data_IF_265477479316
#
_entry.id   IF_265477479316
#
_cell.length_a   1.000
_cell.length_b   1.000
_cell.length_c   1.000
_cell.angle_alpha   90.00
_cell.angle_beta   90.00
_cell.angle_gamma   90.00
#
_symmetry.space_group_name_H-M   'P 1'
#
loop_
_entity.id
_entity.type
_entity.pdbx_description
1 polymer ?
#
# COMPACT_ATOMS: atom_id res chain seq x y z
N UNK A 1 31.68 32.27 -15.50
CA UNK A 1 32.48 30.74 -15.97
C UNK A 1 32.17 30.09 -14.18
N UNK A 2 32.26 28.83 -14.58
CA UNK A 2 32.25 27.75 -15.42
C UNK A 2 30.85 27.15 -14.88
N UNK A 3 29.79 26.15 -16.15
CA UNK A 3 29.04 25.61 -15.39
C UNK A 3 29.74 24.06 -15.12
N UNK A 4 29.21 23.29 -14.41
CA UNK A 4 29.86 21.76 -14.26
C UNK A 4 28.48 21.58 -15.00
N UNK A 5 28.42 20.72 -15.70
CA UNK A 5 27.22 19.88 -16.43
C UNK A 5 27.77 18.45 -15.85
N UNK A 6 26.85 18.15 -15.43
CA UNK A 6 26.78 16.34 -15.00
C UNK A 6 26.61 15.68 -15.94
N UNK A 7 27.19 14.82 -16.42
CA UNK A 7 27.32 13.71 -17.51
C UNK A 7 25.63 12.97 -17.87
N UNK A 8 25.12 13.29 -18.93
CA UNK A 8 23.97 12.55 -19.67
C UNK A 8 24.61 11.23 -19.42
N UNK A 9 23.89 10.11 -18.59
CA UNK A 9 24.29 8.63 -18.52
C UNK A 9 23.60 8.03 -20.09
N UNK A 10 24.24 7.90 -20.39
CA UNK A 10 24.05 6.90 -22.03
C UNK A 10 24.55 5.44 -22.40
N UNK A 11 24.45 5.17 -20.87
CA UNK A 11 24.25 3.46 -20.52
C UNK A 11 23.12 2.61 -20.25
N UNK A 12 21.67 3.60 -20.62
CA UNK A 12 20.49 2.74 -20.12
C UNK A 12 19.63 2.55 -21.25
N UNK A 13 20.58 2.51 -22.32
CA UNK A 13 19.94 1.80 -24.06
C UNK A 13 20.23 0.89 -24.36
N UNK A 14 21.24 -0.03 -23.87
CA UNK A 14 21.92 -1.40 -24.50
C UNK A 14 21.49 -2.04 -24.23
N UNK A 15 20.37 -2.61 -22.58
CA UNK A 15 19.63 -3.59 -21.87
C UNK A 15 18.43 -3.73 -22.48
N UNK A 16 17.70 -3.11 -23.05
CA UNK A 16 16.58 -3.28 -23.61
C UNK A 16 16.17 -4.24 -25.06
N UNK A 17 17.03 -4.48 -25.88
CA UNK A 17 17.05 -5.04 -26.92
C UNK A 17 17.66 -6.42 -26.74
N UNK A 18 17.96 -6.60 -25.42
CA UNK A 18 18.80 -8.12 -25.34
C UNK A 18 17.88 -9.03 -24.27
N UNK A 19 16.42 -8.41 -23.87
CA UNK A 19 15.80 -9.40 -23.01
C UNK A 19 14.54 -9.29 -24.31
N UNK A 20 14.55 -8.99 -25.57
CA UNK A 20 13.75 -9.40 -26.42
C UNK A 20 14.10 -10.93 -27.54
N UNK A 21 14.98 -11.22 -26.65
CA UNK A 21 15.61 -12.80 -27.51
C UNK A 21 15.15 -13.77 -26.62
N UNK A 22 14.80 -13.72 -25.22
CA UNK A 22 14.44 -14.76 -24.50
C UNK A 22 12.89 -15.40 -24.48
N UNK A 23 12.09 -14.23 -25.18
CA UNK A 23 10.69 -14.21 -25.51
C UNK A 23 10.24 -15.02 -26.11
N UNK A 24 10.89 -15.63 -27.14
CA UNK A 24 10.23 -16.71 -28.39
C UNK A 24 10.23 -18.17 -28.08
N UNK A 25 10.69 -18.44 -26.68
CA UNK A 25 10.25 -20.03 -26.27
C UNK A 25 9.33 -20.23 -25.69
N UNK A 26 8.48 -19.14 -24.87
CA UNK A 26 7.44 -19.98 -24.45
C UNK A 26 5.92 -20.30 -24.83
N UNK A 27 6.20 -19.19 -26.24
CA UNK A 27 4.87 -19.31 -27.18
C UNK A 27 4.61 -20.59 -28.31
N UNK A 28 4.67 -21.97 -27.63
CA UNK A 28 4.68 -22.99 -28.45
C UNK A 28 3.48 -23.67 -27.46
N UNK A 29 2.58 -23.11 -26.71
CA UNK A 29 1.31 -24.02 -26.14
C UNK A 29 0.15 -23.93 -26.74
N UNK A 30 -0.14 -23.48 -28.09
CA UNK A 30 -1.61 -23.39 -28.74
C UNK A 30 -2.68 -24.90 -28.16
N UNK A 31 -2.08 -25.78 -27.39
CA UNK A 31 -2.53 -27.10 -27.19
C UNK A 31 -3.16 -26.79 -25.66
N UNK A 32 -2.77 -25.67 -24.74
CA UNK A 32 -3.20 -26.02 -23.48
C UNK A 32 -4.12 -24.88 -23.01
N UNK A 33 -4.96 -24.36 -23.90
CA UNK A 33 -5.44 -23.14 -23.45
C UNK A 33 -7.82 -23.90 -23.93
N UNK A 34 -7.76 -24.93 -24.51
CA UNK A 34 -8.62 -25.46 -24.75
C UNK A 34 -8.86 -26.50 -23.22
N UNK A 35 -7.57 -27.03 -23.06
CA UNK A 35 -7.94 -28.13 -22.07
C UNK A 35 -8.16 -26.99 -20.19
N UNK A 36 -7.40 -25.48 -20.29
CA UNK A 36 -7.90 -24.86 -19.30
C UNK A 36 -9.07 -24.63 -19.15
N UNK A 37 -9.99 -24.75 -20.33
CA UNK A 37 -11.76 -24.57 -20.11
C UNK A 37 -12.34 -25.06 -19.80
N UNK A 38 -12.05 -26.35 -19.97
CA UNK A 38 -12.75 -27.88 -19.52
C UNK A 38 -12.55 -28.25 -18.25
N UNK A 39 -11.58 -27.81 -17.31
CA UNK A 39 -11.03 -28.35 -16.04
C UNK A 39 -12.40 -27.04 -15.57
N UNK A 40 -12.33 -25.76 -15.75
CA UNK A 40 -13.53 -25.46 -14.84
C UNK A 40 -15.34 -25.69 -15.01
N UNK A 41 -15.12 -26.59 -15.21
CA UNK A 41 -16.80 -27.25 -16.19
C UNK A 41 -17.31 -28.05 -15.23
N UNK A 42 -16.06 -28.90 -14.79
CA UNK A 42 -15.97 -30.45 -14.24
C UNK A 42 -16.76 -29.94 -12.45
N UNK A 43 -17.28 -31.69 -12.23
CA UNK A 43 -18.00 -31.73 -10.96
C UNK A 43 -17.18 -31.24 -9.69
N UNK A 44 -17.42 -30.72 -8.83
CA UNK A 44 -16.47 -30.64 -7.85
C UNK A 44 -15.66 -31.75 -7.16
N UNK A 45 -16.06 -32.65 -7.28
CA UNK A 45 -15.53 -33.88 -6.79
C UNK A 45 -14.92 -34.88 -7.23
N UNK A 46 -14.35 -34.51 -9.04
CA UNK A 46 -13.97 -34.88 -10.05
C UNK A 46 -12.44 -34.02 -9.88
N UNK A 47 -13.00 -32.94 -9.53
CA UNK A 47 -11.62 -31.87 -9.23
C UNK A 47 -10.71 -32.31 -7.87
N UNK A 48 -11.88 -32.16 -7.08
CA UNK A 48 -10.73 -32.53 -5.90
C UNK A 48 -10.09 -34.12 -5.67
N UNK A 49 -10.27 -35.15 -6.60
CA UNK A 49 -9.89 -36.40 -6.77
C UNK A 49 -8.28 -36.34 -7.76
N UNK A 50 -8.67 -35.54 -8.82
CA UNK A 50 -7.79 -34.78 -9.70
C UNK A 50 -6.32 -33.42 -8.89
N UNK A 51 -6.69 -33.00 -8.07
CA UNK A 51 -5.91 -31.81 -7.51
C UNK A 51 -5.09 -33.10 -6.65
N UNK A 52 -5.14 -34.33 -6.43
CA UNK A 52 -4.38 -34.97 -5.54
C UNK A 52 -3.31 -36.19 -6.64
N UNK A 53 -3.66 -35.93 -7.39
CA UNK A 53 -3.20 -36.85 -8.76
C UNK A 53 -2.08 -36.27 -9.25
N UNK A 54 -2.05 -34.66 -9.64
CA UNK A 54 -1.31 -33.88 -10.40
C UNK A 54 -0.22 -33.49 -10.34
N UNK A 55 0.90 -33.39 -10.88
CA UNK A 55 2.23 -32.64 -10.08
C UNK A 55 2.13 -31.06 -9.71
N UNK A 56 2.92 -30.98 -8.53
CA UNK A 56 2.49 -29.61 -8.54
C UNK A 56 2.80 -28.41 -9.55
N UNK A 57 3.70 -28.50 -10.76
CA UNK A 57 3.47 -27.57 -11.40
C UNK A 57 1.69 -27.45 -12.21
N UNK A 58 1.15 -28.47 -12.33
CA UNK A 58 -0.13 -28.95 -13.02
C UNK A 58 -0.80 -28.37 -12.18
N UNK A 59 -0.96 -28.46 -11.04
CA UNK A 59 -2.17 -28.12 -9.87
C UNK A 59 -1.37 -26.56 -9.62
N UNK A 60 -0.50 -25.69 -10.27
CA UNK A 60 -0.14 -24.33 -9.84
C UNK A 60 -1.13 -23.64 -11.31
N UNK A 61 -1.10 -24.17 -12.30
CA UNK A 61 -1.30 -23.60 -13.83
C UNK A 61 -3.38 -23.89 -13.83
N UNK A 62 -3.88 -25.48 -13.43
CA UNK A 62 -4.83 -25.24 -13.57
C UNK A 62 -5.87 -24.93 -12.12
N UNK A 63 -5.37 -24.88 -11.20
CA UNK A 63 -6.32 -24.12 -9.80
C UNK A 63 -6.17 -22.78 -9.28
N UNK A 64 -4.88 -22.58 -9.41
CA UNK A 64 -3.86 -21.23 -8.50
C UNK A 64 -3.51 -20.00 -9.58
N UNK A 65 -3.59 -20.23 -10.76
CA UNK A 65 -2.93 -19.00 -11.71
C UNK A 65 -4.01 -18.50 -12.74
N UNK A 66 -5.34 -19.37 -12.82
CA UNK A 66 -6.31 -19.01 -13.52
C UNK A 66 -6.98 -17.63 -12.43
N UNK A 67 -7.03 -18.00 -11.17
CA UNK A 67 -7.45 -17.03 -10.28
C UNK A 67 -6.88 -16.11 -9.99
N UNK A 68 -5.28 -16.43 -9.99
CA UNK A 68 -4.21 -15.31 -9.25
C UNK A 68 -3.68 -14.03 -10.49
N UNK A 69 -3.42 -14.21 -11.43
CA UNK A 69 -3.10 -13.63 -12.32
C UNK A 69 -3.94 -12.72 -12.62
N UNK A 70 -5.27 -12.76 -13.10
CA UNK A 70 -5.92 -11.44 -13.74
C UNK A 70 -5.92 -10.88 -11.96
N UNK A 71 -5.76 -11.00 -10.89
CA UNK A 71 -5.99 -10.64 -9.54
C UNK A 71 -4.69 -9.54 -9.44
N UNK A 72 -3.70 -10.56 -9.64
CA UNK A 72 -2.47 -9.49 -9.93
C UNK A 72 -2.11 -8.10 -11.03
N UNK A 73 -2.94 -8.41 -12.09
CA UNK A 73 -2.68 -8.07 -13.34
C UNK A 73 -3.74 -5.96 -12.78
N UNK A 74 -4.75 -6.83 -12.22
CA UNK A 74 -5.59 -5.53 -11.76
C UNK A 74 -5.24 -4.83 -10.89
N UNK A 75 -3.81 -5.64 -9.90
CA UNK A 75 -3.21 -4.97 -8.60
C UNK A 75 -2.14 -4.35 -8.92
N UNK A 76 -1.57 -4.94 -10.20
CA UNK A 76 -0.65 -3.84 -10.81
C UNK A 76 -1.31 -2.54 -12.19
N UNK A 77 -2.36 -2.31 -12.30
CA UNK A 77 -2.92 -1.44 -12.66
C UNK A 77 -3.47 -0.33 -11.75
N UNK A 78 -4.28 -0.95 -10.65
CA UNK A 78 -4.57 -0.18 -9.69
C UNK A 78 -3.35 0.76 -8.52
N UNK A 79 -1.99 0.10 -8.84
CA UNK A 79 -0.71 0.42 -8.44
C UNK A 79 -0.22 1.34 -9.25
N UNK A 80 -0.55 1.31 -10.76
CA UNK A 80 -0.33 2.33 -11.44
C UNK A 80 -1.05 3.60 -11.52
N UNK A 81 -2.16 3.42 -11.24
CA UNK A 81 -3.09 4.62 -11.09
C UNK A 81 -2.92 5.56 -10.19
N UNK A 82 -2.09 4.51 -8.44
CA UNK A 82 -1.68 5.24 -7.53
C UNK A 82 -0.21 6.41 -7.53
N UNK A 83 0.21 5.66 -8.77
CA UNK A 83 1.65 6.46 -8.72
C UNK A 83 2.65 5.58 -7.92
N UNK A 84 2.44 4.38 -7.14
CA UNK A 84 3.67 3.36 -6.89
C UNK A 84 4.50 3.62 -7.71
N UNK A 85 4.85 3.31 -8.92
CA UNK A 85 5.73 3.17 -9.73
C UNK A 85 6.90 4.27 -9.94
N UNK A 86 6.24 5.34 -9.53
CA UNK A 86 6.75 6.84 -9.63
C UNK A 86 6.84 7.40 -8.69
N UNK A 87 6.70 6.86 -7.20
CA UNK A 87 7.45 7.31 -6.10
C UNK A 87 7.67 6.07 -5.21
N UNK A 88 9.24 6.33 -4.27
CA UNK A 88 9.76 5.35 -3.98
C UNK A 88 8.93 5.16 -2.12
N UNK A 89 8.06 5.49 -1.95
CA UNK A 89 7.12 5.62 -0.99
C UNK A 89 5.88 5.84 -1.00
N UNK A 90 4.89 4.62 -1.02
CA UNK A 90 3.31 4.82 -1.36
C UNK A 90 2.61 4.13 -0.13
N UNK A 91 1.52 4.36 0.63
CA UNK A 91 0.79 3.62 1.35
C UNK A 91 -0.16 2.67 0.50
N UNK A 92 -0.32 2.71 -0.89
CA UNK A 92 -0.96 1.07 -1.25
C UNK A 92 -0.19 -0.24 -0.77
N UNK A 93 -1.48 -0.96 -0.41
CA UNK A 93 -0.49 -2.43 0.35
C UNK A 93 -1.42 -3.28 -0.63
N UNK A 94 -0.58 -3.90 -1.92
CA UNK A 94 -0.81 -4.82 -2.75
C UNK A 94 -1.56 -6.46 -2.10
N UNK A 95 -1.41 -6.49 -0.59
CA UNK A 95 -2.07 -7.40 0.04
C UNK A 95 -3.02 -7.83 0.21
N UNK A 96 -3.58 -6.40 1.04
CA UNK A 96 -5.18 -5.79 0.87
C UNK A 96 -5.79 -5.79 -0.37
N UNK A 97 -5.03 -5.13 -1.43
CA UNK A 97 -5.88 -5.40 -2.16
C UNK A 97 -6.02 -6.76 -3.23
N UNK A 98 -5.47 -7.55 -3.15
CA UNK A 98 -5.52 -9.06 -3.14
C UNK A 98 -6.14 -9.48 -2.67
N UNK A 99 -6.32 -9.78 -1.03
CA UNK A 99 -6.97 -10.38 -0.56
C UNK A 99 -8.89 -9.96 -0.30
N UNK A 100 -9.14 -8.03 -0.67
CA UNK A 100 -10.36 -7.97 -1.30
C UNK A 100 -10.98 -8.21 -2.82
N UNK A 101 -9.98 -8.37 -3.14
CA UNK A 101 -10.33 -8.87 -4.89
C UNK A 101 -10.55 -10.06 -4.92
N UNK A 102 -10.03 -10.90 -4.65
CA UNK A 102 -10.29 -12.79 -4.63
C UNK A 102 -11.47 -12.78 -3.84
N UNK A 103 -11.70 -12.44 -2.62
CA UNK A 103 -12.77 -12.35 -1.37
C UNK A 103 -14.27 -11.58 -2.76
N UNK A 104 -14.09 -10.94 -3.36
CA UNK A 104 -15.36 -10.85 -4.32
C UNK A 104 -15.49 -11.24 -5.53
N UNK A 105 -14.00 -11.84 -5.70
CA UNK A 105 -14.38 -12.64 -7.11
C UNK A 105 -14.63 -14.32 -7.00
N UNK A 106 -15.01 -14.52 -5.56
CA UNK A 106 -14.87 -15.71 -5.06
C UNK A 106 -16.49 -16.52 -5.88
N UNK A 107 -16.71 -17.31 -6.73
CA UNK A 107 -17.84 -17.67 -7.11
C UNK A 107 -18.71 -18.65 -6.12
N UNK A 108 -18.04 -18.72 -5.54
CA UNK A 108 -18.97 -19.76 -4.35
C UNK A 108 -20.14 -18.74 -3.82
N UNK A 109 -19.87 -17.59 -3.45
CA UNK A 109 -20.78 -16.73 -2.83
C UNK A 109 -20.73 -14.98 -3.98
N UNK A 110 -21.20 -14.93 -4.76
CA UNK A 110 -21.13 -13.70 -5.87
C UNK A 110 -22.18 -12.39 -5.10
N UNK A 111 -23.20 -13.00 -4.46
CA UNK A 111 -24.08 -11.85 -4.63
C UNK A 111 -23.69 -10.78 -3.22
N UNK A 112 -23.53 -11.25 -1.93
CA UNK A 112 -23.42 -10.61 -0.92
C UNK A 112 -22.02 -10.04 -0.72
N UNK A 113 -20.89 -10.54 -1.44
CA UNK A 113 -19.68 -10.18 -1.65
C UNK A 113 -18.77 -8.96 -2.37
N UNK A 114 -19.66 -8.89 -3.39
CA UNK A 114 -19.88 -7.91 -4.77
C UNK A 114 -19.99 -6.05 -4.04
N UNK A 115 -20.96 -6.47 -2.61
CA UNK A 115 -20.59 -4.99 -2.15
C UNK A 115 -20.05 -4.70 -0.75
N UNK A 116 -19.20 -5.04 -0.59
CA UNK A 116 -17.71 -5.16 0.03
C UNK A 116 -16.89 -4.36 -0.27
N UNK A 117 -16.48 -2.99 -0.08
CA UNK A 117 -15.82 -1.99 -0.65
C UNK A 117 -14.55 -2.13 -0.16
N UNK A 118 -14.55 -2.19 1.65
CA UNK A 118 -12.95 -2.44 2.15
C UNK A 118 -12.79 -3.62 3.05
N UNK A 119 -11.05 -3.37 3.46
CA UNK A 119 -11.19 -5.03 4.01
C UNK A 119 -11.47 -5.29 5.18
N UNK A 120 -11.98 -4.40 6.18
CA UNK A 120 -12.79 -4.33 7.30
C UNK A 120 -13.97 -4.69 7.41
N UNK A 121 -14.44 -4.34 6.10
CA UNK A 121 -15.90 -4.99 5.75
C UNK A 121 -16.41 -6.44 5.75
N UNK A 122 -15.15 -6.77 5.99
CA UNK A 122 -15.31 -8.75 5.72
C UNK A 122 -15.36 -8.61 7.09
N UNK A 123 -16.03 -10.03 7.50
CA UNK A 123 -16.37 -10.32 9.21
C UNK A 123 -15.51 -10.90 9.68
N UNK A 124 -14.63 -11.99 8.94
CA UNK A 124 -13.65 -12.25 9.63
C UNK A 124 -11.86 -11.43 9.73
N UNK A 125 -12.11 -10.54 9.70
CA UNK A 125 -10.85 -9.28 9.34
C UNK A 125 -11.06 -8.68 10.55
N UNK A 126 -12.81 -8.02 10.09
CA UNK A 126 -12.95 -7.11 11.31
C UNK A 126 -12.93 -7.82 13.09
N UNK A 127 -13.38 -9.27 13.29
CA UNK A 127 -13.21 -9.73 14.22
C UNK A 127 -11.77 -10.10 14.82
N UNK A 128 -11.05 -9.79 13.69
CA UNK A 128 -9.08 -10.00 14.04
C UNK A 128 -9.01 -8.57 14.22
N UNK A 129 -9.06 -7.56 13.51
CA UNK A 129 -8.60 -6.26 13.95
C UNK A 129 -9.35 -5.97 15.32
N UNK A 130 -10.34 -6.13 15.90
CA UNK A 130 -11.13 -5.65 17.28
C UNK A 130 -10.17 -6.30 18.33
N UNK A 131 -9.66 -7.31 17.78
CA UNK A 131 -8.25 -8.15 18.79
C UNK A 131 -7.01 -7.63 18.67
N UNK A 132 -6.88 -7.23 17.09
CA UNK A 132 -4.89 -6.70 16.51
C UNK A 132 -5.29 -5.57 16.29
N UNK A 133 -5.62 -4.54 16.80
CA UNK A 133 -5.75 -3.21 15.57
C UNK A 133 -4.38 -2.65 14.76
N UNK A 134 -4.55 -2.70 13.27
CA UNK A 134 -3.46 -1.98 12.42
C UNK A 134 -2.74 -1.25 13.12
N UNK A 135 -1.90 -0.95 13.33
CA UNK A 135 -0.90 0.21 13.29
C UNK A 135 -1.32 1.37 12.44
N UNK A 136 -1.26 2.41 13.08
CA UNK A 136 -2.16 3.75 11.40
C UNK A 136 -0.71 3.79 10.57
N UNK A 137 -0.43 4.00 9.44
CA UNK A 137 0.39 4.47 8.58
C UNK A 137 0.93 5.39 8.76
N UNK A 138 2.22 5.47 8.64
CA UNK A 138 3.01 7.41 8.85
C UNK A 138 2.03 8.42 8.12
N UNK A 139 2.25 9.37 8.66
CA UNK A 139 1.78 10.92 8.04
C UNK A 139 2.29 11.45 6.89
N UNK A 140 3.20 10.85 6.46
CA UNK A 140 3.58 11.07 5.09
C UNK A 140 3.65 10.10 4.22
N UNK A 141 2.77 8.79 4.27
CA UNK A 141 1.90 8.31 3.41
C UNK A 141 0.34 8.54 3.54
N UNK A 142 -0.04 9.11 4.91
CA UNK A 142 -1.58 9.32 4.45
C UNK A 142 -2.00 10.60 3.53
N UNK A 143 -0.88 11.97 4.03
CA UNK A 143 -1.68 13.37 3.42
C UNK A 143 -1.32 13.32 1.83
N UNK A 144 -2.21 13.79 1.36
CA UNK A 144 -2.65 14.19 0.28
C UNK A 144 -0.91 15.69 -0.10
N UNK A 145 -0.53 15.62 -1.05
CA UNK A 145 0.02 16.71 -1.54
C UNK A 145 0.23 17.88 -0.71
N UNK A 146 -1.20 18.70 -1.06
CA UNK A 146 -2.06 19.45 -0.66
C UNK A 146 -2.03 19.94 0.77
N UNK A 147 -2.40 18.91 1.40
CA UNK A 147 -2.28 18.84 2.40
C UNK A 147 -1.28 18.63 3.64
N UNK A 148 -0.11 17.99 3.20
CA UNK A 148 0.97 17.83 3.58
C UNK A 148 1.72 19.64 3.38
N UNK A 149 1.93 20.04 2.27
CA UNK A 149 2.27 21.54 2.03
C UNK A 149 1.75 22.15 3.04
N UNK A 150 0.46 22.22 3.23
CA UNK A 150 -0.14 23.32 4.08
C UNK A 150 0.39 22.82 5.55
N UNK A 151 0.22 22.01 5.89
CA UNK A 151 1.09 21.79 7.30
C UNK A 151 2.48 22.09 7.12
N UNK A 152 3.10 21.58 5.71
CA UNK A 152 4.70 22.06 6.22
C UNK A 152 4.41 23.70 6.53
N UNK A 153 4.34 24.25 5.51
CA UNK A 153 4.09 26.06 5.69
C UNK A 153 3.77 26.28 6.40
N UNK A 154 2.54 25.89 7.36
CA UNK A 154 2.22 26.37 8.51
C UNK A 154 3.10 26.38 10.01
N UNK A 155 3.79 24.90 9.66
CA UNK A 155 5.09 24.66 10.87
C UNK A 155 5.91 25.55 10.26
N UNK A 156 6.23 25.90 9.14
CA UNK A 156 7.23 26.98 8.88
C UNK A 156 7.49 28.28 9.76
N UNK A 157 6.14 28.69 8.74
CA UNK A 157 5.70 29.97 9.52
C UNK A 157 5.60 30.38 11.04
N UNK A 158 5.28 29.24 11.73
CA UNK A 158 5.73 29.67 13.47
C UNK A 158 7.12 29.18 13.78
N UNK A 159 8.17 28.46 12.91
CA UNK A 159 8.87 28.63 13.51
C UNK A 159 9.38 30.23 13.18
N UNK A 160 9.20 30.48 12.30
CA UNK A 160 9.79 31.99 11.33
C UNK A 160 9.66 33.08 12.45
N UNK A 161 8.21 32.53 12.59
CA UNK A 161 7.93 33.91 13.47
C UNK A 161 8.60 33.64 15.16
N UNK A 162 8.44 32.69 15.80
CA UNK A 162 9.36 32.35 17.08
C UNK A 162 11.04 32.31 16.80
N UNK A 163 11.66 32.28 15.48
CA UNK A 163 13.06 33.26 15.53
C UNK A 163 12.73 34.33 16.03
N UNK A 164 12.06 35.62 15.98
CA UNK A 164 11.95 36.77 16.10
C UNK A 164 12.15 36.83 17.56
N UNK A 165 13.23 37.79 17.81
CA UNK A 165 13.59 38.28 19.20
C UNK A 165 12.63 38.71 20.28
N UNK A 166 12.13 39.40 19.72
CA UNK A 166 10.82 40.12 20.94
C UNK A 166 9.91 39.43 21.03
N UNK A 167 9.36 37.99 20.33
CA UNK A 167 8.53 37.24 20.62
C UNK A 167 9.47 36.24 20.88
N UNK A 168 10.32 35.97 20.97
CA UNK A 168 11.32 35.04 21.88
C UNK A 168 11.20 35.49 23.02
N UNK A 169 11.67 36.51 23.46
CA UNK A 169 11.39 37.00 25.01
C UNK A 169 10.30 37.43 25.34
N UNK A 170 9.37 37.19 24.42
CA UNK A 170 7.99 36.79 25.35
C UNK A 170 7.66 36.09 25.87
N UNK A 171 7.84 35.12 24.64
CA UNK A 171 7.40 33.25 25.19
C UNK A 171 8.50 33.06 26.57
N UNK A 172 9.47 33.24 26.69
CA UNK A 172 10.61 33.39 27.98
C UNK A 172 9.91 33.82 29.20
N UNK A 173 9.46 34.99 28.79
CA UNK A 173 8.53 35.42 29.79
C UNK A 173 7.45 34.88 30.15
N UNK A 174 6.84 34.47 29.13
CA UNK A 174 5.34 33.52 29.53
C UNK A 174 5.69 32.68 30.16
N UNK A 175 6.60 31.93 29.44
CA UNK A 175 7.33 30.52 30.50
C UNK A 175 7.11 30.46 31.93
N UNK A 176 8.57 32.02 32.22
CA UNK A 176 8.91 32.24 33.20
C UNK A 176 7.72 32.49 34.62
N UNK A 177 6.69 33.39 33.70
CA UNK A 177 5.21 33.76 34.52
C UNK A 177 4.54 32.60 35.04
N UNK A 178 4.84 31.77 33.79
CA UNK A 178 3.61 30.04 34.32
C UNK A 178 4.23 29.55 35.46
N UNK A 179 5.55 28.96 35.40
CA UNK A 179 6.40 28.60 36.40
C UNK A 179 6.08 28.95 37.74
N UNK A 180 6.73 30.27 37.70
CA UNK A 180 6.06 31.70 39.14
C UNK A 180 4.60 31.11 39.64
N UNK A 181 4.09 31.09 39.01
CA UNK A 181 2.57 30.94 39.26
C UNK A 181 2.22 29.41 39.94
N UNK A 182 2.99 27.78 38.70
CA UNK A 182 2.56 27.24 39.65
C UNK A 182 3.27 26.76 40.69
N UNK A 183 4.69 27.14 41.12
CA UNK A 183 5.12 27.20 42.16
C UNK A 183 4.53 27.90 43.62
N UNK A 184 3.95 28.64 43.32
CA UNK A 184 2.80 29.30 44.08
C UNK A 184 1.80 28.47 44.67
N UNK A 185 1.06 28.10 43.38
CA UNK A 185 0.04 26.62 43.73
C UNK A 185 0.56 25.74 44.74
N UNK A 186 2.03 25.09 44.77
CA UNK A 186 2.16 24.13 45.49
C UNK A 186 2.24 24.60 46.58
N UNK A 187 2.96 25.92 47.05
CA UNK A 187 3.12 26.12 48.15
C UNK A 187 1.91 26.88 49.27
N UNK A 188 0.93 26.74 48.77
CA UNK A 188 -0.55 26.84 49.17
C UNK A 188 -1.21 25.83 49.43
N UNK A 189 -0.96 24.95 48.81
CA UNK A 189 -1.49 23.08 48.93
C UNK A 189 -0.66 22.39 49.58
N UNK A 190 0.81 23.10 50.38
CA UNK A 190 1.33 22.41 51.35
C UNK A 190 1.54 23.27 52.94
N UNK A 191 0.42 24.12 52.61
CA UNK A 191 0.28 25.49 54.03
C UNK A 191 -0.92 25.33 54.58
N UNK A 192 -1.95 24.52 53.65
CA UNK A 192 -3.44 23.81 54.17
C UNK A 192 -3.62 22.73 54.47
#
# INVERSE_FOLDING_TARGET
MGFLSLPSCQECQTEKENLLCSEKSILTKGQCEEELMQVATLPYDSLLEYSSQCSPTEYLQLFVFPVLLPALEAMLHEAKRQKCFERHRFGFNGLDFLTLYLYRTNPLNVQDRKNVTKLNDIPWVSDHWERHPRPPLPLSLQWTEEEAAAKIQAYWRGVTTRRIPEVRELLEWQHQWRMYNRRKQVTKDDNS
#
